data_IF_571485690643
#
_entry.id   IF_571485690643
#
_cell.length_a   1.000
_cell.length_b   1.000
_cell.length_c   1.000
_cell.angle_alpha   90.00
_cell.angle_beta   90.00
_cell.angle_gamma   90.00
#
_symmetry.space_group_name_H-M   'P 1'
#
loop_
_entity.id
_entity.type
_entity.pdbx_description
1 polymer ?
#
# COMPACT_ATOMS: atom_id res chain seq x y z
N UNK A 1 -26.93 25.18 -2.45
CA UNK A 1 -25.52 24.94 -2.22
C UNK A 1 -24.90 24.64 -0.84
N UNK A 2 -23.84 23.58 -1.11
CA UNK A 2 -23.84 22.95 0.03
C UNK A 2 -22.07 23.13 0.21
N UNK A 3 -21.83 23.73 1.38
CA UNK A 3 -20.56 24.02 1.56
C UNK A 3 -19.98 23.27 1.66
N UNK A 4 -18.57 23.42 0.92
CA UNK A 4 -17.50 22.41 0.65
C UNK A 4 -16.69 21.98 2.50
N UNK A 5 -16.47 21.23 2.85
CA UNK A 5 -15.81 21.11 4.39
C UNK A 5 -14.42 21.13 3.82
N UNK A 6 -13.86 22.12 4.82
CA UNK A 6 -12.04 21.97 3.94
C UNK A 6 -11.76 21.04 4.36
N UNK A 7 -11.12 19.45 3.94
CA UNK A 7 -10.57 18.72 3.80
C UNK A 7 -8.84 18.98 4.77
N UNK A 8 -9.19 19.32 5.79
CA UNK A 8 -7.93 18.81 7.02
C UNK A 8 -6.99 18.09 6.85
N UNK A 9 -5.99 18.93 5.67
CA UNK A 9 -5.16 17.37 5.50
C UNK A 9 -4.37 16.49 6.49
N UNK A 10 -4.48 15.52 6.66
CA UNK A 10 -4.08 14.62 7.79
C UNK A 10 -2.76 14.66 7.74
N UNK A 11 -1.82 14.55 8.87
CA UNK A 11 0.01 14.21 8.41
C UNK A 11 -0.23 12.89 8.52
N UNK A 12 0.47 12.53 7.82
CA UNK A 12 1.23 10.72 7.77
C UNK A 12 2.37 10.59 7.74
N UNK A 13 3.02 10.37 8.40
CA UNK A 13 4.51 9.65 8.79
C UNK A 13 4.44 8.19 9.09
N UNK A 14 5.52 7.53 8.08
CA UNK A 14 6.11 6.32 8.98
C UNK A 14 6.92 5.60 8.11
N UNK A 15 7.17 4.64 8.50
CA UNK A 15 8.05 3.44 7.60
C UNK A 15 7.76 2.47 6.70
N UNK A 16 8.35 2.28 6.09
CA UNK A 16 8.14 0.87 5.11
C UNK A 16 9.40 0.16 5.29
N UNK A 17 9.56 -0.62 5.38
CA UNK A 17 10.93 -1.97 5.45
C UNK A 17 10.25 -2.92 4.44
N UNK A 18 11.32 -3.57 3.69
CA UNK A 18 10.92 -4.51 2.46
C UNK A 18 12.59 -5.50 2.94
N UNK A 19 12.17 -6.68 3.05
CA UNK A 19 13.22 -7.99 3.67
C UNK A 19 13.04 -8.90 2.93
N UNK A 20 13.91 -9.87 2.39
CA UNK A 20 13.82 -11.25 1.83
C UNK A 20 13.55 -12.08 2.90
N UNK A 21 12.70 -12.90 3.19
CA UNK A 21 13.03 -13.82 4.10
C UNK A 21 13.72 -15.02 3.33
N UNK A 22 14.32 -15.55 4.57
CA UNK A 22 15.31 -17.11 4.22
C UNK A 22 14.62 -17.71 3.37
N UNK A 23 15.70 -17.85 2.22
CA UNK A 23 15.33 -19.09 1.12
C UNK A 23 15.11 -17.90 -0.22
N UNK A 24 14.67 -17.26 0.04
CA UNK A 24 14.49 -16.00 -1.22
C UNK A 24 13.23 -16.17 -2.05
N UNK A 25 12.09 -16.39 -1.80
CA UNK A 25 11.34 -16.89 -2.29
C UNK A 25 10.02 -15.99 -1.62
N UNK A 26 10.07 -15.11 -0.94
CA UNK A 26 9.06 -14.54 -0.39
C UNK A 26 10.01 -12.82 0.26
N UNK A 27 9.27 -11.95 0.28
CA UNK A 27 9.45 -10.80 0.74
C UNK A 27 8.42 -10.44 1.70
N UNK A 28 9.25 -10.58 3.04
CA UNK A 28 8.33 -9.89 4.47
C UNK A 28 8.70 -8.18 4.20
N UNK A 29 7.02 -7.12 4.01
CA UNK A 29 6.85 -5.67 4.30
C UNK A 29 6.63 -5.83 5.51
N UNK A 30 6.80 -4.62 6.32
CA UNK A 30 6.32 -3.87 7.22
C UNK A 30 6.36 -3.05 6.99
N UNK A 31 5.00 -1.97 7.54
CA UNK A 31 4.48 -1.02 7.65
C UNK A 31 4.36 -0.51 9.13
N UNK A 32 4.58 1.01 9.40
CA UNK A 32 4.07 1.46 10.17
C UNK A 32 4.28 3.70 10.15
N UNK A 33 2.84 3.32 10.33
CA UNK A 33 2.34 4.56 9.90
C UNK A 33 1.38 5.23 11.13
N UNK A 34 1.82 6.60 11.27
CA UNK A 34 0.91 7.30 12.27
C UNK A 34 0.17 8.49 11.12
N UNK A 35 -1.08 8.17 11.14
CA UNK A 35 -1.86 9.29 10.58
C UNK A 35 -2.96 9.78 11.67
N UNK A 36 -2.25 11.31 11.74
CA UNK A 36 -2.95 12.56 12.73
C UNK A 36 -2.28 11.36 14.14
N UNK A 37 -3.79 10.88 15.04
CA UNK A 37 -3.02 10.00 16.70
C UNK A 37 -3.36 8.56 15.91
N UNK A 38 -3.84 8.02 15.10
CA UNK A 38 -3.93 7.10 14.78
C UNK A 38 -2.60 5.68 14.51
N UNK A 39 -2.48 5.15 14.80
CA UNK A 39 -1.44 4.23 14.44
C UNK A 39 -1.86 2.70 13.86
N UNK A 40 -0.96 2.78 12.59
CA UNK A 40 -1.01 2.06 11.70
C UNK A 40 -0.04 0.99 11.50
N UNK A 41 -0.05 -0.40 11.83
CA UNK A 41 0.92 -1.13 11.82
C UNK A 41 0.67 -2.54 11.18
N UNK A 42 1.38 -2.83 9.88
CA UNK A 42 0.89 -3.96 9.25
C UNK A 42 2.14 -5.09 9.10
N UNK A 43 2.08 -6.33 8.75
CA UNK A 43 3.11 -7.25 7.96
C UNK A 43 2.57 -7.57 6.95
N UNK A 44 3.41 -7.65 5.66
CA UNK A 44 2.61 -8.65 4.65
C UNK A 44 3.90 -9.53 3.79
N UNK A 45 3.21 -10.33 3.99
CA UNK A 45 4.05 -11.69 3.29
C UNK A 45 3.96 -11.42 1.46
N UNK A 46 5.03 -11.47 0.48
CA UNK A 46 4.65 -11.45 -0.74
C UNK A 46 4.98 -11.78 -1.32
N UNK A 47 4.59 -12.82 -2.31
CA UNK A 47 4.96 -13.77 -2.70
C UNK A 47 5.25 -13.68 -4.00
N UNK A 48 6.02 -14.66 -5.44
CA UNK A 48 6.01 -14.35 -7.01
C UNK A 48 5.03 -15.44 -7.43
N UNK A 49 4.02 -15.43 -8.19
CA UNK A 49 3.63 -16.00 -9.00
C UNK A 49 3.83 -15.62 -10.69
N UNK A 50 4.90 -16.18 -11.49
CA UNK A 50 5.57 -16.18 -12.56
C UNK A 50 3.98 -16.77 -13.65
N UNK A 51 3.61 -17.39 -13.09
CA UNK A 51 3.04 -18.08 -14.33
C UNK A 51 1.61 -17.13 -14.54
N UNK A 52 1.04 -16.43 -13.82
CA UNK A 52 0.14 -15.34 -13.76
C UNK A 52 0.37 -14.27 -13.60
N UNK A 53 1.83 -13.77 -14.11
CA UNK A 53 2.75 -12.22 -13.67
C UNK A 53 1.78 -11.94 -12.24
N UNK A 54 1.69 -11.59 -11.26
CA UNK A 54 1.29 -11.63 -10.01
C UNK A 54 1.88 -12.12 -8.59
N UNK A 55 1.88 -10.63 -7.74
CA UNK A 55 2.44 -11.05 -6.63
C UNK A 55 1.56 -11.03 -5.64
N UNK A 56 0.57 -12.40 -5.00
CA UNK A 56 0.24 -12.34 -4.01
C UNK A 56 0.77 -12.10 -2.46
N UNK A 57 -0.29 -11.46 -1.79
CA UNK A 57 0.44 -10.23 -0.86
C UNK A 57 -0.49 -10.89 0.13
N UNK A 58 -0.20 -11.64 1.33
CA UNK A 58 -1.17 -12.16 2.36
C UNK A 58 -0.52 -10.54 3.95
N UNK A 59 -1.97 -9.46 4.38
CA UNK A 59 -1.66 -8.91 5.38
C UNK A 59 -2.13 -9.27 6.59
N UNK A 60 -1.34 -8.71 7.48
CA UNK A 60 -1.53 -8.62 9.26
C UNK A 60 -1.64 -7.45 9.54
N UNK A 61 -2.38 -6.83 10.44
CA UNK A 61 -2.48 -5.68 11.21
C UNK A 61 -2.39 -5.69 12.55
N UNK A 62 -2.32 -4.25 13.17
CA UNK A 62 -2.35 -4.06 14.25
C UNK A 62 -4.06 -3.71 15.07
N UNK A 63 -4.93 -3.54 14.41
CA UNK A 63 -6.16 -4.36 14.62
C UNK A 63 -6.86 -5.49 15.01
N UNK A 64 -5.86 -6.66 14.01
CA UNK A 64 -6.08 -7.89 13.99
C UNK A 64 -6.88 -8.35 12.66
N UNK A 65 -7.08 -7.49 11.66
CA UNK A 65 -7.16 -7.75 10.26
C UNK A 65 -6.40 -8.56 9.14
N UNK A 66 -6.74 -9.43 8.30
CA UNK A 66 -5.84 -9.77 7.53
C UNK A 66 -6.46 -10.08 6.22
N UNK A 67 -5.58 -10.46 5.63
CA UNK A 67 -6.38 -10.49 4.03
C UNK A 67 -5.22 -10.73 2.61
N UNK A 68 -5.72 -11.05 1.89
CA UNK A 68 -4.82 -11.20 0.66
C UNK A 68 -5.18 -9.65 -0.48
N UNK A 69 -4.42 -9.30 -1.10
CA UNK A 69 -4.37 -8.12 -2.36
C UNK A 69 -3.49 -9.28 -3.46
N UNK A 70 -3.62 -8.82 -4.12
CA UNK A 70 -3.59 -9.02 -5.67
C UNK A 70 -2.63 -7.53 -6.44
N UNK A 71 -1.55 -8.04 -7.07
CA UNK A 71 -0.68 -7.27 -7.13
C UNK A 71 -0.65 -6.92 -8.67
N UNK A 72 -0.42 -6.41 -9.72
CA UNK A 72 -0.13 -6.09 -11.37
C UNK A 72 0.45 -5.13 -11.47
N UNK A 73 1.38 -5.37 -12.44
CA UNK A 73 2.19 -4.55 -12.91
C UNK A 73 1.95 -4.22 -14.65
N UNK A 74 1.38 -2.79 -15.19
CA UNK A 74 1.24 -2.65 -16.57
C UNK A 74 1.99 -1.46 -16.71
N UNK A 75 2.96 -1.64 -17.94
CA UNK A 75 3.96 -0.14 -18.18
C UNK A 75 4.34 1.34 -17.12
N UNK A 76 5.12 0.19 -15.90
CA UNK A 76 5.62 0.98 -14.89
C UNK A 76 4.43 1.55 -13.96
N UNK A 77 3.55 1.15 -13.95
CA UNK A 77 1.95 1.12 -12.77
C UNK A 77 1.77 -0.16 -12.55
N UNK A 78 2.08 0.23 -10.83
CA UNK A 78 1.39 -0.81 -10.15
C UNK A 78 0.02 -0.46 -9.43
N UNK A 79 -0.57 -2.04 -9.27
CA UNK A 79 -2.32 -1.43 -8.61
C UNK A 79 -1.82 -2.56 -7.60
N UNK A 80 -2.12 -2.36 -6.75
CA UNK A 80 -2.23 -3.54 -5.61
C UNK A 80 -3.90 -3.34 -5.12
N UNK A 81 -4.53 -4.37 -5.17
CA UNK A 81 -5.88 -4.56 -4.80
C UNK A 81 -6.45 -5.58 -4.16
N UNK A 82 -7.20 -5.02 -2.94
CA UNK A 82 -8.39 -5.90 -2.74
C UNK A 82 -9.72 -5.97 -2.66
N UNK A 83 -10.63 -6.56 -2.17
CA UNK A 83 -12.30 -5.77 -2.49
C UNK A 83 -12.54 -3.95 -1.84
N UNK A 84 -11.61 -3.90 -0.69
CA UNK A 84 -11.45 -2.77 0.23
C UNK A 84 -10.66 -1.69 0.05
N UNK A 85 -9.56 -2.04 -0.58
CA UNK A 85 -8.49 -1.04 -0.61
C UNK A 85 -7.73 -1.38 -2.16
N UNK A 86 -7.52 -0.09 -2.80
CA UNK A 86 -6.65 -0.55 -3.93
C UNK A 86 -5.46 1.26 -3.95
N UNK A 87 -4.05 0.39 -4.38
CA UNK A 87 -3.15 1.32 -4.30
C UNK A 87 -3.17 1.54 -6.09
N UNK A 88 -3.03 2.86 -6.34
CA UNK A 88 -2.31 2.78 -8.30
C UNK A 88 -1.09 3.79 -7.87
N UNK A 89 -0.27 3.32 -8.48
CA UNK A 89 1.41 4.15 -7.94
C UNK A 89 2.40 3.48 -9.26
N UNK A 90 3.48 4.69 -9.10
CA UNK A 90 4.36 3.92 -9.39
C UNK A 90 6.19 4.37 -9.19
N UNK A 91 7.21 3.53 -9.63
CA UNK A 91 8.37 3.86 -8.79
C UNK A 91 8.82 4.68 -9.22
N UNK A 92 9.94 5.59 -9.26
CA UNK A 92 10.66 6.40 -9.95
C UNK A 92 11.70 5.85 -11.08
N UNK A 93 12.23 6.36 -11.44
CA UNK A 93 13.48 6.03 -12.17
C UNK A 93 14.10 5.33 -11.96
N UNK A 94 15.17 5.96 -10.94
CA UNK A 94 15.86 5.78 -9.69
C UNK A 94 15.79 4.59 -8.83
N UNK A 95 14.13 3.88 -9.06
CA UNK A 95 14.06 3.48 -7.65
C UNK A 95 13.76 3.70 -6.43
N UNK A 96 14.36 4.96 -5.98
CA UNK A 96 14.22 5.75 -4.37
C UNK A 96 12.85 6.28 -4.36
N UNK A 97 12.08 5.65 -4.85
CA UNK A 97 10.69 6.70 -4.56
C UNK A 97 9.54 5.90 -4.92
N UNK A 98 8.74 5.84 -4.25
CA UNK A 98 7.35 5.20 -5.02
C UNK A 98 6.21 6.15 -4.53
N UNK A 99 5.70 6.50 -5.18
CA UNK A 99 3.91 7.52 -5.49
C UNK A 99 2.86 7.17 -5.88
N UNK A 100 1.70 7.48 -5.14
CA UNK A 100 0.66 6.71 -5.64
C UNK A 100 -0.31 7.29 -5.07
N UNK A 101 -1.62 6.79 -5.60
CA UNK A 101 -2.90 6.97 -4.14
C UNK A 101 -3.49 5.34 -3.95
N UNK A 102 -3.42 5.82 -2.88
CA UNK A 102 -4.48 4.55 -2.20
C UNK A 102 -6.66 4.84 -2.37
N UNK A 103 -6.51 3.99 -2.62
CA UNK A 103 -8.47 4.35 -2.59
C UNK A 103 -9.16 3.38 -1.86
N UNK A 104 -10.16 2.91 -1.27
CA UNK A 104 -10.84 2.37 -0.29
C UNK A 104 -12.47 2.19 -1.23
N UNK A 105 -13.01 0.96 -1.23
CA UNK A 105 -14.64 1.03 -1.47
C UNK A 105 -15.07 0.83 -0.07
N UNK A 106 -16.11 2.03 -0.54
CA UNK A 106 -17.26 2.25 0.59
C UNK A 106 -18.31 1.85 -0.45
N UNK A 107 -19.18 0.70 -0.16
CA UNK A 107 -20.00 0.40 -0.32
C UNK A 107 -20.41 0.38 -2.13
N UNK A 108 -19.72 -0.05 -2.76
CA UNK A 108 -19.81 -0.51 -4.05
C UNK A 108 -19.05 0.78 -5.14
N UNK A 109 -18.18 2.03 -4.01
CA UNK A 109 -17.30 2.98 -4.55
C UNK A 109 -16.18 3.90 -4.11
N UNK A 110 -15.55 3.98 -5.35
CA UNK A 110 -14.31 3.61 -4.87
C UNK A 110 -14.09 4.95 -4.44
N UNK A 111 -13.85 5.36 -3.43
CA UNK A 111 -13.33 7.00 -2.94
C UNK A 111 -11.75 7.01 -2.52
N UNK A 112 -10.98 8.48 -2.92
CA UNK A 112 -9.72 8.60 -2.43
C UNK A 112 -9.26 8.89 -0.80
N UNK A 113 -8.59 7.73 -0.76
CA UNK A 113 -8.31 7.44 0.47
C UNK A 113 -6.92 8.23 1.18
N UNK A 114 -6.25 8.13 0.69
CA UNK A 114 -4.97 8.87 0.65
C UNK A 114 -3.70 9.22 -0.48
N UNK A 115 -3.49 10.23 -0.77
CA UNK A 115 -2.05 10.15 -1.53
C UNK A 115 -0.57 9.83 -1.15
N UNK A 116 0.61 8.93 -1.40
CA UNK A 116 1.75 8.89 -0.81
C UNK A 116 2.87 9.38 -1.47
N UNK A 117 3.60 9.48 -1.00
CA UNK A 117 5.69 8.86 -1.80
C UNK A 117 5.68 8.63 -0.42
N UNK A 118 6.70 7.68 -0.87
CA UNK A 118 7.84 7.27 0.03
C UNK A 118 8.96 7.06 -0.45
N UNK A 119 10.11 7.39 0.14
CA UNK A 119 11.26 7.76 -0.22
C UNK A 119 12.33 6.88 0.87
N UNK A 120 13.08 6.03 0.01
CA UNK A 120 14.22 5.07 0.39
C UNK A 120 14.88 5.51 1.77
N UNK A 121 15.16 5.56 2.58
CA UNK A 121 16.21 5.95 3.62
C UNK A 121 17.60 5.31 3.07
N UNK A 122 18.39 6.42 3.19
CA UNK A 122 19.24 6.08 2.41
C UNK A 122 20.90 5.59 3.68
#
# INVERSE_FOLDING_TARGET
MKTGGENEDIKIVGTDTYEWFPGGFFVLHKANVLMGTDRKESMEVIGCDAATNSYPMHFFDNQGESGIMHTSEHHGIWTFASDTLRFTGAFSKDANTISGIWEQNLNDSWELLMDIKLVRQC
#
